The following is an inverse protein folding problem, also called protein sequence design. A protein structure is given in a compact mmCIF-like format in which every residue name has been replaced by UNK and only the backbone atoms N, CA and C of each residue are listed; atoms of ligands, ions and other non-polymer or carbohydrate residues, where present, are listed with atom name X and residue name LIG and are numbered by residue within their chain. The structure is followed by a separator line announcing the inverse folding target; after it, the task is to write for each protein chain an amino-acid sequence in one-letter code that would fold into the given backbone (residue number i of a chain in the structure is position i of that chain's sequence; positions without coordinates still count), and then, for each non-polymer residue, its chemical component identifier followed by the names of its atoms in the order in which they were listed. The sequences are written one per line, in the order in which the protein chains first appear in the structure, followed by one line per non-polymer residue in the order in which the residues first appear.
data_IF_005041285910
#
_entry.id   IF_005041285910
#
_cell.length_a   1.000
_cell.length_b   1.000
_cell.length_c   1.000
_cell.angle_alpha   90.00
_cell.angle_beta   90.00
_cell.angle_gamma   90.00
#
_symmetry.space_group_name_H-M   'P 1'
#
loop_
_entity.id
_entity.type
_entity.pdbx_description
1 polymer ?
#
# COMPACT_ATOMS: atom_id res chain seq x y z
N UNK A 1 -42.26 -7.17 11.14
CA UNK A 1 -41.53 -6.02 11.06
C UNK A 1 -40.12 -5.55 11.78
N UNK A 2 -39.89 -5.96 11.89
CA UNK A 2 -38.09 -6.07 12.44
C UNK A 2 -37.21 -4.57 12.31
N UNK A 3 -37.33 -3.24 13.14
CA UNK A 3 -36.96 -2.06 12.14
C UNK A 3 -35.82 -2.28 12.95
N UNK A 4 -34.55 -1.98 12.04
CA UNK A 4 -33.21 -2.36 12.41
C UNK A 4 -32.77 -1.23 13.24
N UNK A 5 -31.73 -0.68 14.08
CA UNK A 5 -31.52 0.39 15.03
C UNK A 5 -30.40 0.99 13.97
N UNK A 6 -30.44 2.02 14.16
CA UNK A 6 -29.79 3.07 13.27
C UNK A 6 -27.62 2.72 13.81
N UNK A 7 -27.95 2.47 15.12
CA UNK A 7 -26.88 1.85 15.13
C UNK A 7 -26.12 0.42 14.68
N UNK A 8 -27.19 -0.54 14.65
CA UNK A 8 -27.54 -1.94 13.68
C UNK A 8 -26.55 -1.17 12.13
N UNK A 9 -28.12 -0.19 11.66
CA UNK A 9 -27.41 0.30 10.13
C UNK A 9 -26.01 0.46 10.12
N UNK A 10 -25.28 0.76 11.01
CA UNK A 10 -23.89 1.56 11.29
C UNK A 10 -23.11 0.71 11.56
N UNK A 11 -23.45 -0.67 11.88
CA UNK A 11 -22.14 -1.68 11.87
C UNK A 11 -22.67 -2.60 10.51
N UNK A 12 -24.15 -2.89 9.57
CA UNK A 12 -23.87 -3.59 8.37
C UNK A 12 -23.22 -2.46 7.43
N UNK A 13 -23.47 -1.17 7.43
CA UNK A 13 -22.82 -0.05 6.30
C UNK A 13 -21.37 0.48 7.02
N UNK A 14 -20.67 -0.15 7.11
CA UNK A 14 -19.34 0.38 7.27
C UNK A 14 -18.83 1.60 7.52
N UNK A 15 -18.24 2.42 8.38
CA UNK A 15 -18.35 4.36 8.36
C UNK A 15 -16.92 3.90 7.38
N UNK A 16 -17.94 5.39 6.50
CA UNK A 16 -17.10 5.71 5.64
C UNK A 16 -16.57 6.71 6.03
N UNK A 17 -14.95 6.83 5.76
CA UNK A 17 -14.21 7.94 5.46
C UNK A 17 -13.17 8.20 4.96
N UNK A 18 -12.07 9.10 4.85
CA UNK A 18 -10.66 9.43 4.12
C UNK A 18 -9.70 8.42 5.13
N UNK A 19 -8.98 7.62 4.12
CA UNK A 19 -8.29 6.95 4.73
C UNK A 19 -6.93 6.85 3.79
N UNK A 20 -6.21 6.60 3.83
CA UNK A 20 -4.63 6.26 3.38
C UNK A 20 -4.28 4.45 2.92
N UNK A 21 -4.31 4.37 1.99
CA UNK A 21 -4.23 3.24 1.42
C UNK A 21 -2.81 2.81 0.96
N UNK A 22 -2.09 1.60 1.48
CA UNK A 22 -0.79 1.10 0.78
C UNK A 22 -1.02 -0.37 0.77
N UNK A 23 -0.61 -0.46 -0.60
CA UNK A 23 -0.36 -1.93 -1.04
C UNK A 23 0.86 -2.22 -1.39
N UNK A 24 1.42 -3.43 -0.74
CA UNK A 24 2.80 -4.14 -1.39
C UNK A 24 2.70 -5.35 -1.99
N UNK A 25 3.50 -5.49 -2.85
CA UNK A 25 3.45 -6.67 -4.24
C UNK A 25 5.50 -7.18 -4.13
N UNK A 26 5.50 -8.30 -4.13
CA UNK A 26 7.03 -8.76 -4.61
C UNK A 26 7.00 -8.83 -6.11
N UNK A 27 7.76 -8.28 -7.00
CA UNK A 27 8.72 -8.52 -7.80
C UNK A 27 9.12 -9.98 -8.28
N UNK A 28 8.65 -10.56 -9.09
CA UNK A 28 9.24 -11.86 -9.75
C UNK A 28 9.50 -12.77 -9.05
N UNK A 29 8.11 -12.85 -7.59
CA UNK A 29 8.20 -13.55 -6.36
C UNK A 29 7.90 -15.10 -7.31
N UNK A 30 6.92 -14.95 -8.31
CA UNK A 30 7.01 -16.69 -8.50
C UNK A 30 8.29 -17.36 -8.80
N UNK A 31 8.89 -16.46 -9.92
CA UNK A 31 10.22 -17.14 -10.44
C UNK A 31 11.20 -16.96 -9.06
N UNK A 32 11.53 -16.06 -8.16
CA UNK A 32 12.10 -16.43 -7.16
C UNK A 32 11.86 -17.70 -6.04
N UNK A 33 10.55 -17.84 -5.90
CA UNK A 33 10.24 -19.55 -5.10
C UNK A 33 10.57 -20.43 -5.73
N UNK A 34 10.34 -20.59 -7.56
CA UNK A 34 11.13 -21.63 -8.41
C UNK A 34 12.70 -22.11 -7.84
N UNK A 35 13.31 -20.83 -7.93
CA UNK A 35 14.70 -20.86 -7.74
C UNK A 35 15.16 -20.95 -6.35
N UNK A 36 14.41 -20.58 -5.12
CA UNK A 36 15.14 -21.04 -4.12
C UNK A 36 14.13 -21.89 -3.06
N UNK A 37 13.19 -22.81 -4.02
CA UNK A 37 12.51 -24.24 -3.56
C UNK A 37 11.02 -23.34 -2.44
N UNK A 38 9.78 -23.87 -2.18
CA UNK A 38 9.05 -23.88 -1.37
C UNK A 38 9.19 -23.25 0.33
N UNK A 39 10.31 -24.32 1.01
CA UNK A 39 10.47 -23.87 2.20
C UNK A 39 11.74 -22.98 2.46
N UNK A 40 12.19 -22.20 1.76
CA UNK A 40 12.77 -21.20 1.56
C UNK A 40 12.36 -20.52 1.32
N UNK A 41 11.76 -20.05 0.43
CA UNK A 41 10.59 -18.92 -0.08
C UNK A 41 9.93 -18.89 0.97
N UNK A 42 9.41 -19.83 1.86
CA UNK A 42 8.07 -19.54 2.95
C UNK A 42 8.64 -18.68 3.61
N UNK A 43 9.94 -19.00 4.19
CA UNK A 43 10.23 -18.47 5.68
C UNK A 43 10.83 -17.16 5.61
N UNK A 44 11.56 -16.47 4.00
CA UNK A 44 12.16 -15.12 3.86
C UNK A 44 10.81 -14.46 3.33
N UNK A 45 9.86 -14.98 2.64
CA UNK A 45 8.86 -13.87 3.01
C UNK A 45 7.86 -13.84 4.58
N UNK A 46 7.65 -14.84 5.20
CA UNK A 46 7.39 -14.74 6.65
C UNK A 46 8.03 -13.66 7.43
N UNK A 47 9.36 -13.94 7.25
CA UNK A 47 10.27 -12.94 7.64
C UNK A 47 10.21 -11.47 7.09
N UNK A 48 9.76 -11.16 5.81
CA UNK A 48 9.51 -9.94 4.92
C UNK A 48 8.23 -9.30 5.67
N UNK A 49 7.31 -10.23 5.95
CA UNK A 49 6.05 -9.79 6.52
C UNK A 49 5.71 -9.49 7.90
N UNK A 50 6.99 -10.32 8.81
CA UNK A 50 6.83 -9.87 10.46
C UNK A 50 7.15 -8.33 10.38
N UNK A 51 8.96 -7.81 9.31
CA UNK A 51 9.22 -6.60 8.87
C UNK A 51 8.22 -5.51 8.59
N UNK A 52 7.76 -6.25 7.50
CA UNK A 52 6.79 -5.21 7.14
C UNK A 52 5.41 -4.68 8.49
N UNK A 53 4.73 -5.82 9.25
CA UNK A 53 3.64 -5.29 10.15
C UNK A 53 4.75 -4.86 11.34
N UNK A 54 5.81 -4.86 11.49
CA UNK A 54 6.56 -3.88 12.33
C UNK A 54 6.89 -2.60 12.26
N UNK A 55 6.50 -2.30 10.87
CA UNK A 55 7.23 -1.18 10.18
C UNK A 55 5.99 0.00 10.03
N UNK A 56 4.63 -0.98 9.82
CA UNK A 56 3.67 -0.54 9.99
C UNK A 56 2.93 -0.14 11.06
N UNK A 57 3.52 -0.81 11.91
CA UNK A 57 2.79 -0.22 13.07
C UNK A 57 3.17 0.62 13.86
N UNK A 58 4.70 0.72 13.85
CA UNK A 58 6.17 1.72 14.43
C UNK A 58 5.46 3.25 13.43
N UNK A 59 4.85 2.84 12.56
CA UNK A 59 4.17 4.42 11.77
C UNK A 59 2.65 4.57 12.05
N UNK A 60 1.75 3.91 13.08
CA UNK A 60 0.53 3.87 13.06
C UNK A 60 -0.30 3.36 12.33
N UNK A 61 -0.05 3.06 10.95
CA UNK A 61 -0.30 1.79 10.40
C UNK A 61 -1.05 0.77 10.91
N UNK A 62 -2.17 -0.30 10.26
CA UNK A 62 -2.43 -1.53 10.65
C UNK A 62 -2.33 -2.46 9.12
N UNK A 63 -2.16 -3.30 9.70
CA UNK A 63 -2.08 -4.47 8.08
C UNK A 63 -3.27 -4.82 8.27
N UNK A 64 -3.85 -4.99 7.22
CA UNK A 64 -5.25 -5.16 6.99
C UNK A 64 -5.27 -6.48 6.39
N UNK A 65 -4.70 -7.26 5.60
CA UNK A 65 -4.48 -8.60 5.24
C UNK A 65 -3.27 -8.75 4.26
N UNK A 66 -3.13 -9.94 4.12
CA UNK A 66 -1.91 -10.38 3.00
C UNK A 66 -2.56 -10.71 1.72
N UNK A 67 -1.98 -10.91 0.58
CA UNK A 67 -2.52 -10.99 -0.71
C UNK A 67 -1.69 -11.82 -1.35
N UNK A 68 -1.27 -13.13 -0.97
CA UNK A 68 -0.30 -13.83 -1.25
C UNK A 68 1.26 -13.27 -0.91
N UNK A 69 2.03 -12.63 -1.57
CA UNK A 69 3.25 -12.11 -1.53
C UNK A 69 2.79 -10.56 -1.07
N UNK A 70 1.74 -9.76 -1.10
CA UNK A 70 1.89 -8.60 -0.95
C UNK A 70 1.27 -8.45 0.29
N UNK A 71 0.86 -7.09 0.86
CA UNK A 71 0.28 -7.05 1.92
C UNK A 71 -0.99 -5.65 1.59
N UNK A 72 -2.09 -5.42 2.45
CA UNK A 72 -2.74 -4.51 2.30
C UNK A 72 -2.63 -3.85 3.69
N UNK A 73 -2.11 -2.22 3.73
CA UNK A 73 -1.85 -1.83 4.87
C UNK A 73 -2.76 -0.30 5.05
N UNK A 74 -3.99 -0.08 5.68
CA UNK A 74 -4.34 1.17 6.58
C UNK A 74 -3.69 2.78 7.54
N UNK A 75 -4.03 3.43 6.56
CA UNK A 75 -3.17 4.30 7.39
C UNK A 75 -3.74 5.12 8.18
N UNK A 76 -3.97 6.51 9.12
CA UNK A 76 -4.59 7.22 9.30
C UNK A 76 -4.12 8.59 8.64
N UNK A 77 -2.76 9.06 7.86
CA UNK A 77 -2.35 10.06 7.18
C UNK A 77 -1.35 9.67 6.15
N UNK A 78 -1.64 10.36 5.08
CA UNK A 78 -0.40 10.34 3.89
C UNK A 78 0.75 10.00 4.35
N UNK A 79 1.60 10.73 5.32
CA UNK A 79 2.23 11.10 5.79
C UNK A 79 2.93 9.20 6.76
N UNK A 80 1.90 9.10 7.46
CA UNK A 80 2.54 7.80 8.41
C UNK A 80 2.56 6.71 7.10
N UNK A 81 2.08 7.01 6.20
CA UNK A 81 2.60 5.74 5.02
C UNK A 81 3.56 6.02 4.29
N UNK A 82 3.86 6.93 3.81
CA UNK A 82 5.51 7.82 3.03
C UNK A 82 6.02 7.10 3.98
N UNK A 83 6.43 7.02 5.27
CA UNK A 83 7.41 7.06 6.16
C UNK A 83 7.47 5.60 6.35
N UNK A 84 6.21 4.80 6.33
CA UNK A 84 6.32 3.64 6.46
C UNK A 84 6.84 2.75 5.11
N UNK A 85 6.63 2.95 4.08
CA UNK A 85 6.80 2.64 2.55
C UNK A 85 8.46 2.99 2.89
N UNK A 86 8.83 4.26 2.77
CA UNK A 86 10.19 4.48 3.06
C UNK A 86 10.86 3.76 3.93
N UNK A 87 10.45 3.10 5.34
CA UNK A 87 10.91 1.88 5.66
C UNK A 87 10.65 0.67 5.13
N UNK A 88 10.11 0.14 4.94
CA UNK A 88 10.01 -0.93 3.74
C UNK A 88 11.13 -1.18 2.86
N UNK A 89 10.90 0.18 2.31
CA UNK A 89 12.30 -0.32 1.02
C UNK A 89 13.58 -0.15 1.68
N UNK A 90 13.75 0.20 2.56
CA UNK A 90 15.11 0.30 3.86
C UNK A 90 15.24 -1.05 4.36
N UNK A 91 14.34 -1.78 5.06
CA UNK A 91 14.29 -2.60 5.74
C UNK A 91 14.67 -4.32 4.69
N UNK A 92 14.47 -3.69 3.31
CA UNK A 92 14.70 -4.92 2.25
C UNK A 92 16.18 -5.45 2.32
N UNK A 93 16.39 -6.74 2.31
CA UNK A 93 17.45 -7.71 2.74
C UNK A 93 18.51 -7.53 1.87
N UNK A 94 19.83 -6.61 1.21
CA UNK A 94 20.27 -6.43 0.46
C UNK A 94 19.98 -6.60 -1.07
N UNK A 95 18.94 -6.21 -0.99
CA UNK A 95 18.63 -6.02 -2.61
C UNK A 95 17.80 -6.94 -3.42
N UNK A 96 17.68 -8.27 -2.70
CA UNK A 96 17.19 -9.85 -2.80
C UNK A 96 15.78 -9.87 -3.49
N UNK A 97 14.96 -8.74 -2.39
CA UNK A 97 13.43 -9.26 -2.58
C UNK A 97 13.16 -7.46 -2.87
N UNK A 98 12.80 -7.54 -4.07
CA UNK A 98 12.08 -5.74 -4.71
C UNK A 98 10.58 -5.87 -4.58
N UNK A 99 10.51 -4.85 -3.42
CA UNK A 99 9.24 -4.59 -3.11
C UNK A 99 8.40 -3.75 -4.30
N UNK A 100 7.27 -3.53 -4.01
CA UNK A 100 6.81 -2.73 -5.49
C UNK A 100 5.31 -2.13 -4.04
N UNK A 101 5.77 -1.14 -4.25
CA UNK A 101 4.45 0.00 -3.23
C UNK A 101 3.99 1.01 -3.88
N UNK A 102 2.56 0.73 -3.14
CA UNK A 102 1.85 1.85 -3.83
C UNK A 102 0.89 2.40 -2.74
N UNK A 103 1.00 3.80 -2.79
CA UNK A 103 -0.34 4.58 -2.02
C UNK A 103 -0.77 5.46 -2.78
N UNK A 104 -2.83 5.47 -2.00
CA UNK A 104 -3.43 6.33 -2.27
C UNK A 104 -4.18 6.47 -0.88
N UNK A 105 -4.44 8.04 -1.13
CA UNK A 105 -5.57 8.85 -0.07
C UNK A 105 -6.50 9.24 -0.76
N UNK A 106 -8.09 8.29 -0.23
CA UNK A 106 -9.29 8.59 -0.78
C UNK A 106 -10.60 7.92 0.32
N UNK A 107 -11.64 8.66 -0.29
CA UNK A 107 -12.64 7.81 0.53
C UNK A 107 -13.09 6.46 0.19
N UNK A 108 -12.99 5.80 2.23
CA UNK A 108 -13.48 3.84 0.96
C UNK A 108 -14.95 3.74 2.78
N UNK A 109 -15.07 2.38 2.46
CA UNK A 109 -16.27 2.36 3.50
C UNK A 109 -15.34 1.19 4.27
N UNK A 110 -15.43 1.36 5.65
CA UNK A 110 -14.81 0.38 6.55
C UNK A 110 -15.76 -0.59 6.94
N UNK A 111 -15.64 -2.03 6.26
CA UNK A 111 -16.59 -3.08 6.96
C UNK A 111 -16.24 -4.17 7.52
N UNK A 112 -16.66 -4.44 8.59
CA UNK A 112 -15.63 -5.56 9.41
C UNK A 112 -14.24 -5.67 9.27
N UNK A 113 -13.46 -4.94 9.45
CA UNK A 113 -12.35 -4.73 9.79
C UNK A 113 -11.69 -4.46 8.41
N UNK A 114 -11.85 -4.18 7.13
CA UNK A 114 -11.84 -4.28 6.03
C UNK A 114 -12.07 -3.06 5.86
N UNK A 115 -11.19 -2.98 4.12
CA UNK A 115 -11.91 -1.81 3.53
C UNK A 115 -12.32 -2.15 1.74
N UNK A 116 -13.42 -1.61 1.28
CA UNK A 116 -14.18 -1.50 0.11
C UNK A 116 -13.93 -0.24 -0.32
N UNK A 117 -14.25 0.06 -1.72
CA UNK A 117 -14.49 1.13 -2.55
C UNK A 117 -13.74 1.07 -3.96
N UNK A 118 -13.62 2.19 -4.08
CA UNK A 118 -12.91 2.72 -5.52
C UNK A 118 -11.27 3.15 -5.19
N UNK A 119 -11.14 3.64 -4.05
CA UNK A 119 -9.89 3.76 -2.90
C UNK A 119 -8.78 2.81 -3.25
N UNK A 120 -9.77 1.40 -2.63
CA UNK A 120 -8.97 0.32 -2.35
C UNK A 120 -8.62 0.24 -3.77
N UNK A 121 -9.22 -0.48 -4.90
CA UNK A 121 -8.72 -0.85 -6.25
C UNK A 121 -7.69 0.51 -6.88
N UNK A 122 -8.15 1.43 -6.42
CA UNK A 122 -6.87 2.76 -7.09
C UNK A 122 -5.96 2.26 -6.63
N UNK A 123 -5.79 1.80 -4.75
CA UNK A 123 -3.96 1.69 -4.52
C UNK A 123 -3.30 0.80 -4.85
N UNK A 124 -4.09 -0.79 -5.28
CA UNK A 124 -3.98 -1.84 -5.98
C UNK A 124 -3.22 -1.76 -7.21
N UNK A 125 -4.11 -0.52 -7.64
CA UNK A 125 -3.62 -0.29 -9.31
C UNK A 125 -2.45 0.68 -9.58
N UNK A 126 -2.26 1.36 -8.02
CA UNK A 126 -1.00 2.34 -8.27
C UNK A 126 0.18 1.63 -7.84
N UNK A 127 -0.39 0.24 -6.86
CA UNK A 127 0.89 -0.60 -6.83
C UNK A 127 1.82 -1.39 -8.06
N UNK A 128 0.38 -2.02 -8.73
CA UNK A 128 0.80 -2.53 -10.09
C UNK A 128 1.45 -2.04 -11.09
N UNK A 129 1.66 -0.38 -10.66
CA UNK A 129 2.33 0.41 -11.46
C UNK A 129 3.57 0.99 -11.41
N UNK A 130 3.56 0.44 -10.31
CA UNK A 130 5.47 0.23 -9.37
C UNK A 130 6.16 -0.36 -10.16
N UNK A 131 7.68 -0.46 -10.00
CA UNK A 131 8.76 -1.56 -10.31
C UNK A 131 9.07 -1.88 -9.07
N UNK A 132 9.89 -2.89 -9.25
CA UNK A 132 10.51 -3.24 -7.64
C UNK A 132 11.48 -2.25 -7.37
N UNK A 133 11.46 -1.98 -5.73
CA UNK A 133 12.52 -1.08 -5.35
C UNK A 133 11.81 0.07 -5.26
N UNK A 134 10.60 0.60 -5.76
CA UNK A 134 9.79 1.61 -6.21
C UNK A 134 8.49 1.66 -5.25
N UNK A 135 8.36 3.16 -4.65
CA UNK A 135 7.27 3.32 -3.83
C UNK A 135 7.01 4.79 -4.64
N UNK A 136 5.56 4.30 -5.39
CA UNK A 136 4.71 4.70 -6.11
C UNK A 136 3.27 5.78 -5.55
N UNK A 137 3.05 6.85 -5.94
CA UNK A 137 1.92 7.70 -4.85
C UNK A 137 0.93 8.33 -5.68
N UNK A 138 -0.09 8.17 -5.41
CA UNK A 138 -1.21 9.16 -6.33
C UNK A 138 -1.24 10.58 -6.38
N UNK A 139 -2.05 11.16 -6.97
CA UNK A 139 -1.88 12.61 -6.76
C UNK A 139 -2.48 13.24 -5.51
N UNK A 140 -3.32 12.57 -5.11
CA UNK A 140 -4.04 12.95 -3.72
C UNK A 140 -3.36 12.73 -2.68
N UNK A 141 -2.53 11.84 -2.67
CA UNK A 141 -1.55 11.15 -1.47
C UNK A 141 -0.40 12.59 -1.76
N UNK A 142 -0.08 12.51 -2.98
CA UNK A 142 1.26 13.50 -2.80
C UNK A 142 0.95 14.81 -2.59
N UNK A 143 -0.35 15.21 -2.87
CA UNK A 143 -0.76 16.79 -2.27
C UNK A 143 -0.44 16.92 -0.98
N UNK A 144 -1.04 15.91 0.07
CA UNK A 144 -1.30 15.94 1.11
C UNK A 144 0.03 15.65 1.85
N UNK A 145 1.05 15.42 1.29
CA UNK A 145 2.56 15.40 1.88
C UNK A 145 3.84 15.99 1.24
N UNK A 146 3.25 17.23 -0.01
CA UNK A 146 4.19 18.47 -0.25
C UNK A 146 4.63 18.80 0.14
N UNK A 147 4.13 19.48 1.32
CA UNK A 147 4.23 20.34 2.45
C UNK A 147 5.50 19.95 3.60
N UNK A 148 5.99 18.54 3.44
CA UNK A 148 7.20 17.95 3.97
C UNK A 148 8.10 17.86 3.38
N UNK A 149 9.04 17.37 3.72
CA UNK A 149 10.46 16.96 3.14
C UNK A 149 10.86 15.83 2.25
N UNK A 150 9.92 15.61 1.44
CA UNK A 150 9.62 14.46 0.61
C UNK A 150 9.94 15.16 -0.78
N UNK A 151 10.52 14.04 -1.94
CA UNK A 151 11.32 14.08 -3.04
C UNK A 151 10.73 13.21 -3.87
N UNK A 152 10.24 13.74 -5.17
CA UNK A 152 9.34 12.90 -5.95
C UNK A 152 10.52 12.65 -7.31
N UNK A 153 10.66 11.95 -7.82
CA UNK A 153 11.15 11.95 -9.36
C UNK A 153 9.67 12.02 -10.26
N UNK A 154 10.41 11.57 -11.19
CA UNK A 154 9.68 12.37 -12.76
C UNK A 154 8.11 12.00 -12.75
N UNK A 155 7.12 12.88 -12.99
CA UNK A 155 5.60 12.47 -12.99
C UNK A 155 5.53 11.46 -14.06
N UNK A 156 4.50 10.47 -13.82
CA UNK A 156 4.05 9.48 -14.87
C UNK A 156 2.36 9.24 -14.58
N UNK A 157 2.25 9.38 -15.86
CA UNK A 157 0.82 9.46 -16.29
C UNK A 157 0.35 8.01 -16.53
N UNK A 158 -0.63 7.03 -16.37
CA UNK A 158 -0.94 6.20 -16.19
C UNK A 158 -2.39 5.52 -16.32
N UNK A 159 -3.10 4.82 -17.82
CA UNK A 159 -4.43 3.99 -17.20
C UNK A 159 -4.21 3.27 -16.46
N UNK A 160 -5.18 3.61 -15.12
CA UNK A 160 -5.22 2.32 -14.48
C UNK A 160 -6.35 1.21 -14.80
N UNK A 161 -5.81 0.45 -15.26
CA UNK A 161 -7.17 -0.95 -15.46
C UNK A 161 -8.47 -1.09 -14.20
N UNK A 162 -9.37 -0.42 -14.97
CA UNK A 162 -10.65 -0.53 -13.82
C UNK A 162 -11.13 0.59 -13.66
N UNK A 163 -10.40 1.63 -13.51
CA UNK A 163 -10.22 2.83 -13.15
C UNK A 163 -10.71 4.13 -14.60
N UNK A 164 -11.47 4.94 -14.51
CA UNK A 164 -11.76 5.50 -16.04
C UNK A 164 -10.69 7.08 -15.83
N UNK A 165 -10.44 7.62 -16.94
CA UNK A 165 -9.42 7.89 -17.38
C UNK A 165 -7.76 7.55 -17.06
N UNK A 166 -7.01 9.27 -17.41
CA UNK A 166 -5.65 9.26 -16.96
C UNK A 166 -5.23 9.85 -15.99
N UNK A 167 -4.54 8.91 -15.11
CA UNK A 167 -4.07 9.27 -13.51
C UNK A 167 -2.62 9.95 -13.54
N UNK A 168 -2.40 10.61 -12.73
CA UNK A 168 -0.93 11.11 -12.75
C UNK A 168 -0.32 10.41 -11.46
N UNK A 169 0.72 9.79 -11.19
CA UNK A 169 1.67 9.06 -9.92
C UNK A 169 2.77 9.42 -10.23
N UNK A 170 3.55 9.45 -8.92
CA UNK A 170 4.69 9.93 -8.75
C UNK A 170 5.27 8.97 -8.04
N UNK A 171 6.28 8.79 -8.50
CA UNK A 171 7.47 8.09 -8.04
C UNK A 171 8.00 8.76 -6.35
N UNK A 172 7.94 8.33 -4.93
CA UNK A 172 8.45 8.91 -4.06
C UNK A 172 9.96 8.35 -3.83
N UNK A 173 11.24 9.15 -3.62
CA UNK A 173 12.19 9.23 -3.88
C UNK A 173 12.80 8.91 -2.57
N UNK A 174 13.64 7.49 -1.92
CA UNK A 174 13.96 7.00 -0.94
C UNK A 174 14.84 6.50 -0.77
N UNK A 175 15.91 6.57 -1.73
CA UNK A 175 17.38 6.27 -1.97
C UNK A 175 17.73 8.20 -1.53
N UNK A 176 19.33 8.08 -1.08
CA UNK A 176 19.51 9.08 -0.36
C UNK A 176 20.12 9.66 -1.80
N UNK A 177 19.90 11.16 -1.97
CA UNK A 177 20.68 11.92 -3.23
C UNK A 177 22.12 11.61 -2.86
N UNK A 178 22.64 10.63 -3.69
CA UNK A 178 24.27 10.63 -3.49
C UNK A 178 24.83 12.32 -3.90
#
# INVERSE_FOLDING_TARGET
MTVISVEEITEIAGSSGTVTLMFTDIEDSTRLGQQRGDSVWTRDIQSHFDAVSNIVEDNEGKVIKTLGDGTMAAFPTARNAADAAIGIERSGTDGELRVRIGIHTGEAISVGGDYAGLAVAKAARVTSAAAGGEILVSSATRELISRFDYTFDTERVAELKGIDGTHRLYPLSWKEAH
#
